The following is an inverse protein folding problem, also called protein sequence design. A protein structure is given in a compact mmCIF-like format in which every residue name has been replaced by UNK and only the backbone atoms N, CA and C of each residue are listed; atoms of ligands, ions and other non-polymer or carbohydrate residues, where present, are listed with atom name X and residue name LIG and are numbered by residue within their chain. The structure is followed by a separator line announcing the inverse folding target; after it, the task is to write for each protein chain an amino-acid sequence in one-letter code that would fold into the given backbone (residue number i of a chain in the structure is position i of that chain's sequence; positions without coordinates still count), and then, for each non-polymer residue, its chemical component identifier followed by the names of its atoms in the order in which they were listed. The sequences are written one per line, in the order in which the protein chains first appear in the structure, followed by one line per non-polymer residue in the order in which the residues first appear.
data_IF_032691301948
#
_entry.id   IF_032691301948
#
_cell.length_a   1.000
_cell.length_b   1.000
_cell.length_c   1.000
_cell.angle_alpha   90.00
_cell.angle_beta   90.00
_cell.angle_gamma   90.00
#
_symmetry.space_group_name_H-M   'P 1'
#
loop_
_entity.id
_entity.type
_entity.pdbx_description
1 polymer ?
#
# COMPACT_ATOMS: atom_id res chain seq x y z
N UNK A 1 -21.65 -8.68 -0.38
CA UNK A 1 -21.18 -7.80 -1.55
C UNK A 1 -19.99 -8.07 -1.61
N UNK A 2 -18.82 -9.65 -1.78
CA UNK A 2 -17.33 -9.59 -2.01
C UNK A 2 -17.14 -8.21 -3.01
N UNK A 3 -17.59 -7.82 -3.87
CA UNK A 3 -17.17 -6.75 -4.79
C UNK A 3 -17.12 -5.62 -4.37
N UNK A 4 -17.91 -5.13 -3.22
CA UNK A 4 -17.73 -3.86 -2.77
C UNK A 4 -16.44 -3.80 -1.47
N UNK A 5 -16.26 -4.67 -0.89
CA UNK A 5 -15.19 -5.36 -0.02
C UNK A 5 -13.52 -5.35 -1.13
N UNK A 6 -13.47 -5.66 -1.88
CA UNK A 6 -12.66 -5.63 -2.71
C UNK A 6 -12.28 -4.27 -2.96
N UNK A 7 -13.24 -3.71 -3.92
CA UNK A 7 -12.92 -2.52 -4.20
C UNK A 7 -12.91 -1.04 -3.32
N UNK A 8 -12.99 -1.58 -2.07
CA UNK A 8 -12.90 -0.66 -0.68
C UNK A 8 -11.17 -0.96 -0.50
N UNK A 9 -10.72 -2.23 -0.26
CA UNK A 9 -9.30 -2.82 -0.24
C UNK A 9 -8.89 -1.93 -1.40
N UNK A 10 -9.12 -1.99 -2.53
CA UNK A 10 -8.32 -1.44 -3.57
C UNK A 10 -8.18 0.09 -3.45
N UNK A 11 -9.05 0.82 -2.89
CA UNK A 11 -9.38 2.50 -2.80
C UNK A 11 -8.43 2.50 -1.62
N UNK A 12 -8.31 1.67 -0.71
CA UNK A 12 -7.47 2.03 0.30
C UNK A 12 -6.11 2.13 0.56
N UNK A 13 -5.59 0.93 -0.41
CA UNK A 13 -4.33 0.63 -1.01
C UNK A 13 -3.70 2.09 -1.61
N UNK A 14 -4.79 2.43 -2.75
CA UNK A 14 -4.92 3.31 -3.42
C UNK A 14 -4.08 4.95 -3.24
N UNK A 15 -4.92 5.26 -2.32
CA UNK A 15 -4.78 6.26 -1.30
C UNK A 15 -3.69 6.53 -0.13
N UNK A 16 -3.29 5.13 -0.18
CA UNK A 16 -1.82 4.62 0.96
C UNK A 16 -0.78 5.25 -0.03
N UNK A 17 -0.97 5.01 -1.17
CA UNK A 17 0.05 4.86 -2.20
C UNK A 17 0.16 6.33 -2.64
N UNK A 18 -0.86 6.77 -2.51
CA UNK A 18 -0.41 8.37 -3.04
C UNK A 18 0.23 9.55 -1.64
N UNK A 19 -0.41 8.70 -0.60
CA UNK A 19 0.37 9.41 0.85
C UNK A 19 2.00 9.02 0.63
N UNK A 20 2.56 8.10 0.38
CA UNK A 20 3.79 7.94 0.43
C UNK A 20 4.48 8.16 -0.58
N UNK A 21 4.03 8.25 -1.88
CA UNK A 21 4.62 9.13 -3.29
C UNK A 21 5.15 10.22 -2.90
N UNK A 22 6.29 10.94 -2.90
CA UNK A 22 6.72 12.13 -3.21
C UNK A 22 6.16 13.11 -3.94
N UNK A 23 5.86 14.34 -3.60
CA UNK A 23 5.05 15.79 -3.84
C UNK A 23 5.66 15.93 -5.15
N UNK A 24 6.95 15.88 -5.30
CA UNK A 24 7.61 16.32 -6.72
C UNK A 24 7.60 15.00 -8.02
N UNK A 25 7.20 13.73 -7.56
CA UNK A 25 7.04 12.64 -8.89
C UNK A 25 7.00 13.51 -9.94
N UNK A 26 5.99 14.17 -10.43
CA UNK A 26 5.41 14.78 -11.53
C UNK A 26 7.06 15.63 -12.31
N UNK A 27 7.98 15.92 -11.56
CA UNK A 27 8.96 16.52 -12.19
C UNK A 27 10.10 15.70 -13.26
N UNK A 28 9.81 14.61 -13.24
CA UNK A 28 10.63 13.62 -13.84
C UNK A 28 9.79 12.49 -14.35
N UNK A 29 10.00 12.30 -15.78
CA UNK A 29 9.14 11.25 -16.49
C UNK A 29 9.80 9.72 -15.98
N UNK A 30 9.30 8.81 -15.96
CA UNK A 30 8.07 8.73 -16.26
C UNK A 30 6.70 8.36 -15.17
N UNK A 31 5.82 9.75 -15.58
CA UNK A 31 5.04 10.55 -14.49
C UNK A 31 4.03 9.82 -13.97
N UNK A 32 4.62 7.96 -13.60
CA UNK A 32 3.79 6.92 -12.99
C UNK A 32 4.78 7.88 -11.55
N UNK A 33 3.76 7.35 -10.39
CA UNK A 33 3.99 7.71 -9.03
C UNK A 33 5.37 6.79 -8.47
N UNK A 34 6.19 6.10 -9.79
CA UNK A 34 6.89 5.00 -8.40
C UNK A 34 7.65 5.23 -7.96
N UNK A 35 7.57 4.92 -6.68
CA UNK A 35 9.17 5.07 -5.71
C UNK A 35 10.47 4.96 -6.45
N UNK A 36 11.32 5.28 -5.83
CA UNK A 36 12.65 4.95 -6.50
C UNK A 36 13.34 3.79 -6.15
N UNK A 37 14.13 3.21 -6.77
CA UNK A 37 14.26 1.50 -7.45
C UNK A 37 15.14 1.65 -5.77
N UNK A 38 15.94 2.54 -5.57
CA UNK A 38 17.08 2.15 -4.26
C UNK A 38 15.67 2.31 -3.10
N UNK A 39 14.83 3.02 -3.23
CA UNK A 39 13.28 3.16 -1.40
C UNK A 39 13.22 1.58 -1.78
N UNK A 40 12.65 1.13 -2.73
CA UNK A 40 11.95 -0.16 -2.97
C UNK A 40 13.39 -1.55 -2.50
N UNK A 41 14.30 -1.21 -2.78
CA UNK A 41 15.39 -2.30 -2.41
C UNK A 41 15.36 -2.11 -0.70
N UNK A 42 15.93 -0.87 -0.07
CA UNK A 42 15.92 -0.95 1.32
C UNK A 42 13.94 -1.69 1.95
N UNK A 43 13.34 -1.21 1.64
CA UNK A 43 12.00 -1.56 1.76
C UNK A 43 11.94 -3.06 1.99
N UNK A 44 12.04 -3.52 0.95
CA UNK A 44 12.03 -5.23 0.25
C UNK A 44 13.02 -5.73 1.29
N UNK A 45 14.42 -5.50 1.54
CA UNK A 45 15.64 -5.90 2.43
C UNK A 45 15.00 -5.71 3.80
N UNK A 46 14.34 -4.70 4.47
CA UNK A 46 13.97 -4.56 5.94
C UNK A 46 12.93 -5.38 6.02
N UNK A 47 11.99 -5.74 5.17
CA UNK A 47 10.61 -6.76 5.38
C UNK A 47 10.79 -7.93 5.20
N UNK A 48 11.59 -8.35 4.66
CA UNK A 48 11.92 -9.67 3.52
C UNK A 48 13.39 -10.29 4.16
N UNK A 49 14.36 -9.45 4.53
CA UNK A 49 15.66 -10.18 4.65
C UNK A 49 16.38 -9.93 3.24
N UNK A 50 17.31 -11.05 3.47
CA UNK A 50 17.83 -11.66 2.23
C UNK A 50 17.02 -12.41 1.21
N UNK A 51 15.72 -12.91 1.34
CA UNK A 51 15.04 -13.87 0.74
C UNK A 51 14.15 -12.87 0.39
N UNK A 52 14.27 -12.57 -1.00
CA UNK A 52 13.00 -11.90 -1.99
C UNK A 52 11.86 -12.67 -2.43
N UNK A 53 10.93 -12.44 -1.68
CA UNK A 53 9.43 -13.71 -1.98
C UNK A 53 8.80 -13.57 -3.22
N UNK A 54 8.53 -14.60 -3.37
CA UNK A 54 7.79 -14.66 -5.01
C UNK A 54 6.90 -13.42 -5.60
N UNK A 55 6.71 -12.84 -6.61
CA UNK A 55 5.15 -12.18 -6.79
C UNK A 55 4.25 -11.91 -6.23
N UNK A 56 3.58 -13.62 -6.07
CA UNK A 56 2.25 -13.67 -5.60
C UNK A 56 2.08 -13.66 -3.96
N UNK A 57 3.00 -14.33 -3.11
CA UNK A 57 3.86 -13.78 -2.01
C UNK A 57 3.38 -12.42 -1.74
N UNK A 58 4.06 -11.81 -2.44
CA UNK A 58 3.74 -10.32 -2.16
C UNK A 58 2.63 -9.67 -2.40
N UNK A 59 2.10 -9.99 -3.58
CA UNK A 59 0.67 -9.51 -3.84
C UNK A 59 -0.41 -10.20 -2.52
N UNK A 60 -0.03 -10.82 -1.86
CA UNK A 60 -0.74 -11.90 -0.36
C UNK A 60 -0.57 -10.81 0.54
N UNK A 61 0.55 -10.45 0.37
CA UNK A 61 1.09 -9.75 1.34
C UNK A 61 0.50 -7.83 1.74
N UNK A 62 0.82 -7.36 0.33
CA UNK A 62 -0.38 -6.07 -0.33
C UNK A 62 -1.66 -6.24 0.11
N UNK A 63 -2.17 -7.25 -0.24
CA UNK A 63 -3.78 -7.24 0.11
C UNK A 63 -3.67 -7.49 1.39
N UNK A 64 -3.62 -8.69 2.22
CA UNK A 64 -3.63 -8.28 3.49
C UNK A 64 -4.01 -7.14 4.16
N UNK A 65 -2.19 -6.50 4.06
CA UNK A 65 -2.22 -4.63 4.57
C UNK A 65 -3.04 -4.23 3.79
N UNK A 66 -3.61 -4.49 2.73
CA UNK A 66 -5.01 -3.21 2.20
C UNK A 66 -6.29 -3.59 3.43
N UNK A 67 -6.58 -5.10 3.62
CA UNK A 67 -7.28 -5.19 4.49
C UNK A 67 -7.25 -5.45 5.75
N UNK A 68 -6.56 -4.85 6.23
CA UNK A 68 -5.89 -4.30 7.65
C UNK A 68 -5.93 -2.72 7.45
N UNK A 69 -5.32 -2.09 6.50
CA UNK A 69 -5.67 -0.65 6.47
C UNK A 69 -7.38 0.35 5.96
N UNK A 70 -8.09 -1.28 5.58
CA UNK A 70 -9.04 -0.49 5.86
C UNK A 70 -10.18 -0.64 7.13
N UNK A 71 -9.84 -2.09 7.42
CA UNK A 71 -10.28 -1.95 8.87
C UNK A 71 -10.13 -1.22 9.66
N UNK A 72 -8.64 -0.78 9.71
CA UNK A 72 -8.37 0.34 11.14
C UNK A 72 -8.64 1.37 11.26
N UNK A 73 -8.95 1.94 9.48
CA UNK A 73 -10.20 3.09 9.60
C UNK A 73 -11.32 3.34 10.31
N UNK A 74 -12.13 1.86 10.15
CA UNK A 74 -13.43 2.13 10.79
C UNK A 74 -13.21 1.96 12.27
N UNK A 75 -12.44 0.99 12.62
CA UNK A 75 -12.42 1.61 13.83
C UNK A 75 -11.94 2.80 14.51
N UNK A 76 -10.87 3.42 13.69
CA UNK A 76 -10.33 5.18 14.23
C UNK A 76 -11.63 5.85 13.86
N UNK A 77 -12.42 5.74 13.25
CA UNK A 77 -13.84 6.63 12.97
C UNK A 77 -14.61 6.67 14.06
N UNK A 78 -14.89 4.77 14.90
CA UNK A 78 -15.56 4.30 15.57
C UNK A 78 -15.25 4.97 16.89
N UNK A 79 -14.10 4.89 17.06
CA UNK A 79 -13.36 5.73 18.56
C UNK A 79 -13.48 6.70 18.24
N UNK A 80 -13.53 7.98 17.39
CA UNK A 80 -13.67 9.42 17.31
C UNK A 80 -15.09 9.48 17.55
N UNK A 81 -16.38 8.45 17.41
CA UNK A 81 -17.35 9.02 17.33
C UNK A 81 -18.06 9.18 18.92
N UNK A 82 -16.91 8.55 19.78
CA UNK A 82 -17.60 8.39 21.54
C UNK A 82 -17.01 9.71 21.85
#
# INVERSE_FOLDING_TARGET
MPAVRHLAIAWALIRFYFRITPRDWYRRPPFLPLPPRNYLHWRLRTAYGKHRPAWPELLRDVWQFGDWLHTSRHDFEAATKI
#
